data_IF_636053388747
#
_entry.id   IF_636053388747
#
_cell.length_a   1.000
_cell.length_b   1.000
_cell.length_c   1.000
_cell.angle_alpha   90.00
_cell.angle_beta   90.00
_cell.angle_gamma   90.00
#
_symmetry.space_group_name_H-M   'P 1'
#
loop_
_entity.id
_entity.type
_entity.pdbx_description
1 polymer ?
#
# COMPACT_ATOMS: atom_id res chain seq x y z
N UNK A 1 -11.24 16.31 -25.80
CA UNK A 1 -10.23 15.89 -26.73
C UNK A 1 -10.91 15.02 -28.04
N UNK A 2 -11.67 14.33 -28.05
CA UNK A 2 -12.15 13.78 -30.02
C UNK A 2 -13.03 14.96 -30.63
N UNK A 3 -13.79 15.51 -29.46
CA UNK A 3 -15.34 16.89 -29.74
C UNK A 3 -13.95 17.90 -29.77
N UNK A 4 -13.41 18.31 -29.30
CA UNK A 4 -12.26 19.29 -29.81
C UNK A 4 -11.41 19.24 -31.16
N UNK A 5 -10.92 17.79 -31.26
CA UNK A 5 -10.32 17.24 -32.46
C UNK A 5 -11.24 17.11 -33.81
N UNK A 6 -12.62 17.34 -33.69
CA UNK A 6 -13.89 16.99 -34.42
C UNK A 6 -13.56 15.76 -35.09
N UNK A 7 -13.02 14.48 -34.22
CA UNK A 7 -12.77 12.93 -34.55
C UNK A 7 -13.63 11.96 -33.40
N UNK A 8 -13.81 10.98 -33.96
CA UNK A 8 -14.31 9.76 -32.99
C UNK A 8 -13.95 9.33 -31.99
N UNK A 9 -14.72 9.26 -31.17
CA UNK A 9 -13.59 8.73 -29.90
C UNK A 9 -12.65 7.31 -30.15
N UNK A 10 -13.26 6.52 -31.36
CA UNK A 10 -12.68 5.18 -31.81
C UNK A 10 -11.17 5.66 -32.75
N UNK A 11 -11.60 7.04 -32.86
CA UNK A 11 -10.10 7.40 -33.87
C UNK A 11 -8.83 7.72 -33.16
N UNK A 12 -9.33 8.53 -31.64
CA UNK A 12 -8.60 9.05 -30.62
C UNK A 12 -7.68 7.41 -29.92
N UNK A 13 -8.93 6.51 -29.22
CA UNK A 13 -7.96 5.64 -29.10
C UNK A 13 -7.00 4.44 -30.19
N UNK A 14 -7.56 4.66 -31.14
CA UNK A 14 -6.75 4.10 -32.33
C UNK A 14 -5.10 4.60 -31.79
N UNK A 15 -5.16 5.71 -32.22
CA UNK A 15 -4.13 6.43 -32.27
C UNK A 15 -3.12 6.27 -30.84
N UNK A 16 -4.06 6.80 -30.17
CA UNK A 16 -3.30 6.37 -28.82
C UNK A 16 -2.68 4.75 -28.31
N UNK A 17 -3.47 3.93 -29.27
CA UNK A 17 -3.02 2.20 -29.33
C UNK A 17 -1.53 2.33 -30.15
N UNK A 18 -1.60 3.01 -31.18
CA UNK A 18 -0.66 2.54 -32.15
C UNK A 18 1.14 3.33 -32.27
N UNK A 19 0.24 5.07 -31.50
CA UNK A 19 1.67 5.38 -31.00
C UNK A 19 2.04 5.10 -29.27
N UNK A 20 1.31 4.77 -28.78
CA UNK A 20 1.50 4.26 -27.44
C UNK A 20 1.64 3.47 -26.84
N UNK A 21 1.53 1.82 -27.77
CA UNK A 21 2.19 0.72 -27.32
C UNK A 21 3.98 0.77 -27.55
N UNK A 22 3.95 0.94 -28.73
CA UNK A 22 5.76 1.12 -28.87
C UNK A 22 6.49 1.39 -27.77
N UNK A 23 5.83 3.16 -26.85
CA UNK A 23 6.68 3.80 -25.70
C UNK A 23 6.25 2.82 -24.40
N UNK A 24 5.22 2.41 -24.35
CA UNK A 24 4.97 1.29 -22.96
C UNK A 24 5.55 -0.13 -23.07
N UNK A 25 5.75 -0.41 -24.54
CA UNK A 25 6.53 -1.58 -24.41
C UNK A 25 8.11 -2.02 -24.99
N UNK A 26 8.67 -0.69 -24.86
CA UNK A 26 9.61 0.10 -24.91
C UNK A 26 10.65 -1.02 -23.70
N UNK A 27 11.36 -2.02 -23.61
CA UNK A 27 12.65 -2.44 -22.45
C UNK A 27 13.05 -1.80 -22.14
N UNK A 28 13.80 -0.47 -22.32
CA UNK A 28 14.32 0.55 -21.79
C UNK A 28 14.06 0.97 -20.51
N UNK A 29 12.61 1.22 -20.98
CA UNK A 29 12.05 1.77 -19.83
C UNK A 29 12.07 0.50 -18.35
N UNK A 30 12.28 -0.67 -18.70
CA UNK A 30 12.89 -1.28 -16.75
C UNK A 30 14.31 -1.19 -17.04
N UNK A 31 14.96 -0.21 -17.71
CA UNK A 31 16.82 -0.49 -17.39
C UNK A 31 16.79 0.77 -16.14
N UNK A 32 18.01 -0.28 -14.92
CA UNK A 32 18.87 0.58 -13.92
C UNK A 32 17.59 0.51 -12.74
N UNK A 33 16.11 -0.47 -13.01
CA UNK A 33 15.97 -0.50 -12.14
C UNK A 33 16.33 -1.03 -10.80
N UNK A 34 16.61 -1.06 -9.38
CA UNK A 34 17.29 -1.46 -8.74
C UNK A 34 16.51 -1.97 -7.51
N UNK A 35 15.51 -1.14 -6.77
CA UNK A 35 14.23 -1.36 -6.08
C UNK A 35 12.68 -1.33 -6.91
N UNK A 36 12.42 -2.63 -6.68
CA UNK A 36 10.99 -2.94 -6.99
C UNK A 36 9.82 -2.82 -6.01
N UNK A 37 9.06 -1.90 -5.94
CA UNK A 37 7.66 -1.75 -5.32
C UNK A 37 6.51 -2.71 -5.92
N UNK A 38 5.88 -3.58 -5.14
CA UNK A 38 4.97 -4.49 -5.52
C UNK A 38 3.55 -3.96 -4.57
N UNK A 39 2.61 -4.00 -5.70
CA UNK A 39 1.67 -3.43 -4.82
C UNK A 39 -0.25 -3.98 -5.40
N UNK A 40 -1.28 -4.23 -4.73
CA UNK A 40 -2.36 -4.32 -5.42
C UNK A 40 -3.44 -3.22 -5.66
N UNK A 41 -4.03 -3.16 -6.84
CA UNK A 41 -5.18 -2.42 -6.99
C UNK A 41 -6.23 -2.88 -7.47
N UNK A 42 -7.70 -2.63 -7.24
CA UNK A 42 -8.99 -3.26 -7.07
C UNK A 42 -8.67 -2.54 -8.99
N UNK A 43 -8.99 -3.20 -10.12
CA UNK A 43 -9.55 -3.12 -11.46
C UNK A 43 -10.65 -2.76 -11.71
N UNK A 44 -11.53 -3.90 -11.20
CA UNK A 44 -13.20 -3.89 -11.62
C UNK A 44 -13.72 -4.21 -10.40
N UNK A 45 -14.60 -3.42 -9.52
CA UNK A 45 -15.48 -3.39 -8.67
C UNK A 45 -16.62 -4.90 -8.53
N UNK A 46 -16.59 -4.98 -7.39
CA UNK A 46 -17.45 -6.19 -7.00
C UNK A 46 -19.09 -6.13 -7.75
N UNK A 47 -19.44 -6.49 -8.48
CA UNK A 47 -21.00 -6.73 -8.68
C UNK A 47 -21.90 -7.47 -7.93
N UNK A 48 -23.35 -7.58 -8.26
CA UNK A 48 -23.87 -9.26 -7.82
C UNK A 48 -23.65 -10.46 -8.42
N UNK A 49 -22.81 -10.50 -9.98
CA UNK A 49 -22.34 -11.35 -10.58
C UNK A 49 -20.90 -11.51 -10.65
N UNK A 50 -19.89 -10.47 -10.11
CA UNK A 50 -18.74 -10.53 -10.31
C UNK A 50 -17.82 -10.56 -9.24
N UNK A 51 -17.22 -11.04 -8.40
CA UNK A 51 -16.21 -10.97 -7.67
C UNK A 51 -15.18 -9.47 -7.92
N UNK A 52 -14.56 -8.60 -6.68
CA UNK A 52 -13.97 -8.06 -7.40
C UNK A 52 -12.33 -8.45 -7.92
N UNK A 53 -12.41 -7.77 -9.67
CA UNK A 53 -11.11 -8.35 -9.65
C UNK A 53 -9.61 -7.62 -9.49
N UNK A 54 -8.29 -7.71 -9.59
CA UNK A 54 -7.78 -6.79 -8.85
C UNK A 54 -6.62 -6.70 -9.74
N UNK A 55 -5.65 -5.96 -10.12
CA UNK A 55 -4.44 -5.90 -10.68
C UNK A 55 -3.12 -5.75 -10.02
N UNK A 56 -1.87 -6.15 -9.65
CA UNK A 56 -0.66 -6.09 -9.36
C UNK A 56 0.23 -5.34 -9.99
N UNK A 57 0.53 -3.71 -9.76
CA UNK A 57 1.45 -3.04 -9.72
C UNK A 57 2.68 -2.94 -9.43
N UNK A 58 3.59 -3.00 -10.55
CA UNK A 58 5.08 -2.98 -10.06
C UNK A 58 5.96 -1.65 -10.65
N UNK A 59 6.61 -1.16 -9.73
CA UNK A 59 6.71 0.39 -9.65
C UNK A 59 8.51 0.53 -8.98
N UNK A 60 8.80 1.16 -9.69
CA UNK A 60 10.37 1.63 -9.83
C UNK A 60 10.35 2.66 -8.54
N UNK A 61 11.29 1.85 -7.36
CA UNK A 61 11.53 2.40 -6.33
C UNK A 61 13.13 3.00 -6.28
N UNK A 62 13.90 2.89 -7.41
CA UNK A 62 15.13 3.54 -6.94
C UNK A 62 14.94 4.89 -7.92
N UNK A 63 15.71 5.37 -6.87
CA UNK A 63 15.45 7.17 -6.66
C UNK A 63 16.78 7.88 -7.15
N UNK A 64 17.93 7.20 -8.02
CA UNK A 64 19.06 8.10 -8.62
C UNK A 64 18.88 8.39 -9.56
N UNK A 65 17.59 8.57 -10.61
CA UNK A 65 17.37 9.27 -11.96
C UNK A 65 15.36 9.89 -11.85
N UNK A 66 15.37 10.47 -10.79
CA UNK A 66 13.95 10.86 -10.89
C UNK A 66 12.76 10.11 -9.67
N UNK A 67 11.41 10.93 -9.85
CA UNK A 67 10.24 9.99 -9.43
C UNK A 67 10.39 8.65 -9.76
N UNK A 68 9.52 7.85 -8.66
CA UNK A 68 8.85 6.35 -8.83
C UNK A 68 8.08 6.64 -10.19
N UNK A 69 8.31 5.69 -10.52
CA UNK A 69 7.45 5.22 -11.97
C UNK A 69 6.66 3.86 -12.10
N UNK A 70 5.60 4.02 -12.76
CA UNK A 70 5.17 2.29 -12.91
C UNK A 70 5.68 1.84 -13.50
N UNK A 71 6.17 -0.09 -13.69
CA UNK A 71 7.05 -0.07 -14.36
C UNK A 71 5.75 -1.03 -15.35
N UNK A 72 4.72 -1.69 -14.75
CA UNK A 72 3.77 -2.01 -15.28
C UNK A 72 2.82 -2.35 -14.58
N UNK A 73 1.54 -3.14 -15.03
CA UNK A 73 0.20 -3.51 -14.25
C UNK A 73 -0.04 -4.98 -14.82
N UNK A 74 -0.04 -5.66 -13.93
CA UNK A 74 -0.76 -7.16 -14.75
C UNK A 74 -2.08 -7.80 -13.65
N UNK A 75 -2.82 -8.19 -14.58
CA UNK A 75 -4.05 -8.69 -13.98
C UNK A 75 -4.04 -9.89 -13.30
N UNK A 76 -4.60 -9.55 -12.18
CA UNK A 76 -4.25 -10.48 -10.70
C UNK A 76 -3.66 -9.83 -9.47
N UNK A 77 -3.82 -10.95 -8.43
CA UNK A 77 -3.22 -10.32 -7.12
C UNK A 77 -2.98 -11.42 -6.54
N UNK A 78 -2.05 -12.46 -6.97
CA UNK A 78 -1.33 -13.87 -6.79
C UNK A 78 0.11 -13.63 -6.63
N UNK A 79 0.99 -14.50 -6.04
CA UNK A 79 2.24 -15.31 -6.01
C UNK A 79 2.12 -15.54 -7.31
N UNK A 80 1.78 -16.47 -8.02
CA UNK A 80 1.77 -16.90 -9.40
C UNK A 80 1.91 -15.79 -10.77
N UNK A 81 1.08 -14.95 -10.70
CA UNK A 81 1.02 -13.52 -11.52
C UNK A 81 2.64 -13.08 -11.33
N UNK A 82 2.54 -12.32 -10.11
CA UNK A 82 4.23 -11.50 -10.12
C UNK A 82 5.18 -12.77 -10.48
N UNK A 83 5.32 -13.91 -9.98
CA UNK A 83 6.25 -14.94 -10.58
C UNK A 83 6.21 -15.09 -12.01
N UNK A 84 5.16 -15.13 -12.86
CA UNK A 84 5.23 -14.94 -13.69
C UNK A 84 6.03 -13.60 -14.92
N UNK A 85 5.75 -12.56 -14.41
CA UNK A 85 5.97 -11.45 -14.40
C UNK A 85 7.37 -11.21 -14.22
N UNK A 86 8.11 -11.54 -13.10
CA UNK A 86 9.51 -11.64 -13.03
C UNK A 86 10.43 -12.29 -13.55
N UNK A 87 9.41 -13.87 -13.93
CA UNK A 87 10.18 -15.17 -14.68
C UNK A 87 10.27 -14.42 -16.41
N UNK A 88 9.61 -13.29 -17.21
CA UNK A 88 9.59 -12.92 -18.24
C UNK A 88 11.08 -11.74 -18.44
N UNK A 89 11.44 -11.54 -17.00
CA UNK A 89 12.75 -10.42 -17.00
C UNK A 89 14.20 -11.24 -17.32
N UNK A 90 14.94 -10.86 -18.06
CA UNK A 90 16.40 -10.99 -18.08
C UNK A 90 16.96 -11.61 -17.13
N UNK A 91 17.79 -12.77 -16.16
CA UNK A 91 18.81 -13.10 -15.33
C UNK A 91 19.53 -11.52 -14.91
N UNK A 92 20.52 -11.14 -15.66
CA UNK A 92 20.84 -9.83 -15.53
C UNK A 92 19.96 -8.44 -14.63
N UNK A 93 18.55 -8.49 -15.36
CA UNK A 93 17.72 -7.70 -14.71
C UNK A 93 17.19 -7.92 -13.17
N UNK A 94 17.05 -9.28 -12.97
CA UNK A 94 16.56 -9.78 -11.99
C UNK A 94 17.55 -9.28 -10.66
N UNK A 95 18.88 -9.81 -11.32
CA UNK A 95 20.34 -9.85 -10.67
C UNK A 95 20.87 -8.26 -9.96
N UNK A 96 20.19 -7.33 -10.45
CA UNK A 96 20.51 -6.12 -10.15
C UNK A 96 19.31 -5.80 -9.45
N UNK A 97 18.14 -6.27 -9.18
CA UNK A 97 17.25 -5.89 -7.91
C UNK A 97 17.68 -5.96 -6.63
N UNK A 98 18.23 -4.96 -6.13
CA UNK A 98 18.78 -5.30 -4.73
C UNK A 98 17.93 -5.14 -3.66
N UNK A 99 16.67 -4.41 -3.86
CA UNK A 99 15.70 -4.42 -2.86
C UNK A 99 14.13 -4.56 -3.28
N UNK A 100 12.90 -5.46 -2.60
CA UNK A 100 12.41 -5.42 -2.75
C UNK A 100 10.67 -4.84 -1.56
N UNK A 101 9.80 -4.08 -2.26
CA UNK A 101 9.04 -3.80 -0.69
C UNK A 101 7.63 -4.18 -1.24
N UNK A 102 6.72 -4.90 -0.31
CA UNK A 102 5.57 -5.32 -0.43
C UNK A 102 4.99 -5.36 0.38
N UNK A 103 3.51 -5.67 0.65
CA UNK A 103 3.03 -5.90 1.24
C UNK A 103 2.68 -7.23 2.15
N UNK A 104 2.12 -7.25 3.25
CA UNK A 104 2.72 -8.64 4.34
C UNK A 104 1.35 -10.05 3.85
N UNK A 105 2.01 -9.92 2.31
CA UNK A 105 1.24 -11.02 1.58
C UNK A 105 2.18 -12.08 1.26
N UNK A 106 1.97 -13.41 1.65
CA UNK A 106 2.96 -14.90 1.27
C UNK A 106 3.27 -14.70 -0.04
N UNK A 107 2.47 -14.47 -1.22
CA UNK A 107 1.94 -15.18 -2.40
C UNK A 107 3.21 -14.19 -3.06
N UNK A 108 3.32 -12.89 -2.87
CA UNK A 108 4.25 -12.26 -2.89
C UNK A 108 5.83 -12.30 -2.54
N UNK A 109 6.04 -12.66 -1.49
CA UNK A 109 7.33 -12.83 -0.67
C UNK A 109 7.86 -14.31 -0.94
N UNK A 110 6.95 -14.94 -1.58
CA UNK A 110 7.76 -16.50 -2.53
C UNK A 110 7.83 -15.92 -3.65
N UNK A 111 6.96 -15.18 -4.42
CA UNK A 111 7.84 -15.25 -5.78
C UNK A 111 9.08 -14.63 -5.57
N UNK A 112 8.85 -13.08 -4.87
CA UNK A 112 10.57 -12.22 -4.91
C UNK A 112 11.91 -13.56 -4.42
N UNK A 113 11.60 -14.34 -2.88
CA UNK A 113 12.13 -14.84 -3.06
C UNK A 113 12.89 -15.72 -4.08
N UNK A 114 12.44 -16.72 -4.71
CA UNK A 114 12.40 -17.36 -5.62
C UNK A 114 13.18 -16.99 -7.11
N UNK A 115 12.44 -15.63 -7.43
CA UNK A 115 12.82 -15.04 -8.90
C UNK A 115 14.17 -13.69 -8.42
N UNK A 116 14.16 -13.16 -7.00
CA UNK A 116 14.72 -12.25 -6.49
C UNK A 116 16.22 -12.27 -5.55
N UNK A 117 16.22 -13.90 -5.34
CA UNK A 117 16.91 -14.31 -4.20
C UNK A 117 18.31 -13.56 -3.58
N UNK A 118 18.95 -12.87 -4.29
CA UNK A 118 19.59 -11.54 -3.41
C UNK A 118 18.99 -10.26 -3.17
N UNK A 119 17.38 -9.84 -3.49
CA UNK A 119 17.18 -8.83 -2.97
C UNK A 119 16.61 -8.53 -1.41
N UNK A 120 17.13 -7.91 -0.83
CA UNK A 120 16.26 -7.88 0.38
C UNK A 120 14.88 -6.97 0.66
N UNK A 121 14.06 -8.21 1.14
CA UNK A 121 12.55 -8.16 1.43
C UNK A 121 12.41 -6.89 2.40
N UNK A 122 11.18 -6.15 1.94
CA UNK A 122 11.26 -4.77 3.05
C UNK A 122 9.61 -4.81 3.10
N UNK A 123 8.76 -4.71 4.07
CA UNK A 123 7.59 -4.70 4.16
C UNK A 123 7.47 -3.05 4.73
N UNK A 124 6.13 -2.66 3.78
CA UNK A 124 5.72 -1.45 3.71
C UNK A 124 4.94 -1.38 5.24
N UNK A 125 5.50 -0.18 5.52
CA UNK A 125 5.26 0.25 6.95
C UNK A 125 3.75 0.55 7.34
N UNK A 126 3.17 1.49 6.33
CA UNK A 126 1.59 1.62 5.82
C UNK A 126 0.82 0.37 6.34
N UNK A 127 1.01 -0.71 5.60
CA UNK A 127 0.36 -1.78 5.75
C UNK A 127 0.33 -2.37 7.04
N UNK A 128 1.84 -2.21 7.89
CA UNK A 128 2.26 -3.02 9.11
C UNK A 128 1.17 -2.05 10.10
N UNK A 129 1.66 -0.27 9.85
CA UNK A 129 0.81 0.40 10.70
C UNK A 129 -0.61 -0.19 10.95
N UNK A 130 -1.36 -0.29 9.13
CA UNK A 130 -2.86 -0.36 9.06
C UNK A 130 -3.19 -1.67 10.08
N UNK A 131 -2.26 -3.00 10.08
CA UNK A 131 -2.68 -4.15 10.71
C UNK A 131 -2.96 -3.77 12.21
N UNK A 132 -2.17 -2.90 12.69
CA UNK A 132 -2.65 -2.35 14.60
C UNK A 132 -3.93 -1.79 14.23
N UNK A 133 -4.13 -1.12 13.48
CA UNK A 133 -5.49 0.02 13.93
C UNK A 133 -6.86 -0.81 13.34
N UNK A 134 -6.24 -2.00 12.72
CA UNK A 134 -7.23 -2.93 12.23
C UNK A 134 -7.85 -3.84 13.38
N UNK A 135 -6.57 -4.17 14.02
CA UNK A 135 -6.75 -4.60 15.37
C UNK A 135 -7.41 -4.33 16.47
N UNK A 136 -7.26 -2.87 16.77
CA UNK A 136 -7.98 -2.05 17.54
C UNK A 136 -9.46 -2.29 17.16
N UNK A 137 -10.21 -1.67 15.52
CA UNK A 137 -11.39 -1.99 15.31
C UNK A 137 -11.83 -3.59 15.77
N UNK A 138 -11.14 -4.62 15.58
CA UNK A 138 -11.41 -5.63 15.97
C UNK A 138 -12.23 -5.81 17.20
N UNK A 139 -11.03 -5.70 17.99
CA UNK A 139 -11.19 -5.34 19.33
C UNK A 139 -12.39 -4.63 20.21
N UNK A 140 -12.15 -3.48 19.84
CA UNK A 140 -13.74 -2.64 19.79
C UNK A 140 -14.16 -3.20 19.83
N UNK A 141 -14.98 -3.70 18.65
CA UNK A 141 -16.15 -4.45 18.16
C UNK A 141 -16.63 -5.82 18.60
N UNK A 142 -15.50 -6.28 19.06
CA UNK A 142 -15.69 -7.56 20.01
C UNK A 142 -16.44 -7.26 21.18
N UNK A 143 -15.73 -6.12 21.95
CA UNK A 143 -15.69 -5.82 23.69
C UNK A 143 -17.47 -5.55 23.23
N UNK A 144 -18.03 -4.66 22.81
CA UNK A 144 -19.13 -4.08 22.47
C UNK A 144 -20.15 -5.19 22.15
N UNK A 145 -19.57 -6.20 21.04
CA UNK A 145 -19.89 -7.33 20.83
C UNK A 145 -20.68 -8.49 22.56
N UNK A 146 -19.85 -8.34 23.14
CA UNK A 146 -19.75 -8.87 24.37
C UNK A 146 -20.36 -7.99 25.37
N UNK A 147 -20.50 -6.80 25.55
CA UNK A 147 -21.00 -6.38 26.71
C UNK A 147 -23.00 -5.42 26.49
N UNK A 148 -22.53 -5.51 25.00
CA UNK A 148 -23.98 -4.50 24.54
C UNK A 148 -24.60 -5.87 23.53
N UNK A 149 -24.27 -7.02 23.20
CA UNK A 149 -25.00 -7.27 22.17
C UNK A 149 -24.70 -7.05 20.72
N UNK A 150 -24.29 -6.51 20.11
CA UNK A 150 -23.99 -5.38 19.14
C UNK A 150 -22.85 -5.26 18.84
N UNK A 151 -22.30 -5.10 17.58
CA UNK A 151 -20.67 -4.21 17.39
C UNK A 151 -20.48 -2.75 17.26
N UNK A 152 -21.30 -2.38 17.64
CA UNK A 152 -21.21 -0.93 17.69
C UNK A 152 -22.74 -0.20 16.86
N UNK A 153 -23.34 1.17 17.81
CA UNK A 153 -24.22 1.62 16.97
C UNK A 153 -24.03 3.00 17.85
N UNK A 154 -25.01 4.23 17.02
CA UNK A 154 -25.17 5.78 17.48
C UNK A 154 -25.06 5.73 19.00
N UNK A 155 -24.40 6.26 19.41
CA UNK A 155 -25.02 6.12 20.95
C UNK A 155 -24.11 5.92 22.28
N UNK A 156 -23.64 4.17 21.42
CA UNK A 156 -22.14 4.15 22.55
C UNK A 156 -21.11 4.80 22.38
N UNK A 157 -20.05 4.39 23.78
CA UNK A 157 -19.20 4.74 23.92
C UNK A 157 -17.97 4.52 23.32
N UNK A 158 -17.74 2.93 23.05
CA UNK A 158 -16.80 2.97 22.10
C UNK A 158 -17.04 3.35 20.34
N UNK A 159 -18.38 3.07 20.06
CA UNK A 159 -18.47 3.16 18.65
C UNK A 159 -18.41 5.04 18.55
N UNK A 160 -18.42 6.00 19.33
CA UNK A 160 -18.63 7.56 19.15
C UNK A 160 -16.75 7.52 19.59
N UNK A 161 -16.27 6.50 19.41
CA UNK A 161 -14.59 6.96 19.48
C UNK A 161 -13.95 6.49 18.57
N UNK A 162 -14.87 5.65 17.82
CA UNK A 162 -13.76 4.67 16.73
C UNK A 162 -13.14 5.87 15.60
N UNK A 163 -13.14 6.48 15.15
CA UNK A 163 -12.63 7.55 14.50
C UNK A 163 -11.29 7.89 15.55
N UNK A 164 -11.41 8.21 16.42
CA UNK A 164 -10.76 8.61 17.56
C UNK A 164 -8.88 7.88 17.49
N UNK A 165 -10.03 6.51 17.59
CA UNK A 165 -9.09 5.28 18.15
C UNK A 165 -8.16 5.28 16.95
N UNK A 166 -8.37 6.24 15.68
CA UNK A 166 -7.63 5.43 14.62
C UNK A 166 -6.23 6.41 14.05
N UNK A 167 -6.52 7.54 15.11
CA UNK A 167 -5.24 8.63 15.02
C UNK A 167 -3.96 8.31 15.90
N UNK A 168 -2.84 8.81 15.19
CA UNK A 168 -1.77 8.73 15.94
C UNK A 168 -1.88 9.96 17.35
N UNK A 169 -1.16 9.36 18.20
CA UNK A 169 -1.43 9.56 19.57
C UNK A 169 -1.04 11.53 19.86
N UNK A 170 -0.10 12.25 18.83
CA UNK A 170 0.14 13.46 18.41
C UNK A 170 -0.23 14.41 18.00
N UNK A 171 -2.02 13.40 16.91
CA UNK A 171 -2.42 14.56 16.48
C UNK A 171 -3.91 14.00 17.25
N UNK A 172 -3.55 14.05 18.15
CA UNK A 172 -4.66 14.48 19.58
C UNK A 172 -4.96 16.03 20.35
N UNK A 173 -5.97 16.62 19.84
CA UNK A 173 -6.25 18.07 20.56
C UNK A 173 -6.74 17.51 22.05
N UNK A 174 -6.62 18.40 22.95
CA UNK A 174 -7.39 18.02 24.68
C UNK A 174 -8.86 17.83 24.52
N UNK A 175 -9.62 18.36 23.38
CA UNK A 175 -10.92 17.33 23.30
C UNK A 175 -11.07 15.93 23.09
N UNK A 176 -10.14 15.78 22.02
CA UNK A 176 -10.12 14.80 21.50
C UNK A 176 -9.49 13.91 21.98
N UNK A 177 -8.24 14.06 23.23
CA UNK A 177 -8.14 13.15 24.19
C UNK A 177 -8.97 13.05 25.27
N UNK A 178 -9.80 13.98 25.80
CA UNK A 178 -11.03 13.84 26.69
C UNK A 178 -12.02 13.24 26.04
N UNK A 179 -12.31 13.18 24.94
CA UNK A 179 -13.68 12.47 24.17
C UNK A 179 -12.86 10.44 24.14
N UNK A 180 -11.67 10.62 23.99
CA UNK A 180 -11.04 9.05 23.93
C UNK A 180 -10.85 8.46 25.11
N UNK A 181 -10.56 9.25 26.60
CA UNK A 181 -10.76 8.33 27.82
C UNK A 181 -12.04 8.28 28.23
N UNK A 182 -12.96 9.03 27.91
CA UNK A 182 -14.53 9.21 27.88
C UNK A 182 -14.43 7.77 27.93
N UNK A 183 -14.55 7.97 26.34
CA UNK A 183 -14.98 6.81 25.95
C UNK A 183 -14.50 5.66 26.02
N UNK A 184 -13.14 5.24 26.66
CA UNK A 184 -12.62 3.95 27.36
C UNK A 184 -13.56 3.76 28.76
N UNK A 185 -13.33 5.06 29.55
CA UNK A 185 -13.71 4.56 30.52
C UNK A 185 -15.46 4.11 30.97
N UNK A 186 -15.89 4.53 29.82
CA UNK A 186 -17.32 4.19 30.07
C UNK A 186 -17.80 2.61 28.90
N UNK A 187 -16.96 2.58 27.87
CA UNK A 187 -17.03 1.09 27.47
C UNK A 187 -16.16 0.14 27.35
N UNK A 188 -15.08 0.09 27.68
CA UNK A 188 -14.08 -0.53 28.00
C UNK A 188 -13.61 -1.30 29.09
N UNK A 189 -14.41 -1.77 29.92
CA UNK A 189 -14.57 -2.40 31.59
C UNK A 189 -13.27 -3.26 31.78
N UNK A 190 -12.98 -3.98 30.81
CA UNK A 190 -11.53 -4.93 31.26
C UNK A 190 -10.22 -4.00 30.51
N UNK A 191 -10.51 -2.87 29.64
CA UNK A 191 -8.91 -2.26 29.16
C UNK A 191 -8.73 -3.10 27.81
N UNK A 192 -9.02 -3.72 27.48
CA UNK A 192 -8.44 -4.90 26.29
C UNK A 192 -8.69 -3.45 24.88
N UNK A 193 -9.86 -2.57 24.85
CA UNK A 193 -9.76 -1.48 23.52
C UNK A 193 -8.33 -0.16 23.72
N UNK A 194 -7.96 -0.32 25.23
CA UNK A 194 -7.05 1.10 25.73
C UNK A 194 -5.65 -0.14 25.08
N UNK A 195 -5.81 -1.53 25.88
CA UNK A 195 -4.10 -1.87 25.54
C UNK A 195 -4.13 -2.27 23.92
N UNK A 196 -5.35 -2.73 23.09
CA UNK A 196 -5.11 -2.46 21.97
C UNK A 196 -4.90 -1.80 20.72
N UNK A 197 -5.28 0.20 21.47
CA UNK A 197 -4.63 0.78 21.05
C UNK A 197 -3.37 1.35 21.34
N UNK A 198 -2.99 1.17 22.56
CA UNK A 198 -1.45 1.11 22.90
C UNK A 198 -0.64 0.51 21.86
N UNK A 199 -0.78 -0.67 22.10
CA UNK A 199 0.08 -1.86 21.14
C UNK A 199 0.00 -0.87 19.49
N UNK A 200 -0.92 -0.55 19.07
CA UNK A 200 -1.13 -0.16 17.55
C UNK A 200 -0.16 1.38 17.82
N UNK A 201 0.13 2.23 18.82
CA UNK A 201 0.71 3.60 18.74
C UNK A 201 1.62 3.01 18.82
N UNK A 202 2.67 1.99 19.69
CA UNK A 202 3.93 1.59 19.67
C UNK A 202 4.46 1.02 18.57
N UNK A 203 3.58 -0.06 17.77
CA UNK A 203 3.71 -0.49 16.64
C UNK A 203 4.17 1.01 15.40
N UNK A 204 3.19 1.51 15.42
CA UNK A 204 3.59 2.96 14.41
C UNK A 204 4.64 3.88 14.92
N UNK A 205 5.36 3.85 16.32
CA UNK A 205 6.37 4.37 16.64
C UNK A 205 7.38 3.56 16.45
N UNK A 206 7.35 2.88 16.33
CA UNK A 206 8.92 1.76 15.84
C UNK A 206 9.10 1.95 14.49
N UNK A 207 8.62 3.22 14.05
CA UNK A 207 8.80 3.57 12.64
C UNK A 207 10.00 4.50 12.59
N UNK A 208 9.77 5.27 13.73
CA UNK A 208 10.71 6.74 14.27
C UNK A 208 12.19 6.20 14.54
N UNK A 209 12.52 5.11 14.70
CA UNK A 209 13.74 4.62 15.18
C UNK A 209 14.75 4.89 13.78
N UNK A 210 15.65 5.08 14.04
CA UNK A 210 16.70 4.93 12.96
C UNK A 210 17.73 3.70 13.36
N UNK A 211 18.13 3.81 14.33
CA UNK A 211 18.95 2.77 14.82
C UNK A 211 18.68 1.41 14.71
N UNK A 212 18.90 0.50 13.72
CA UNK A 212 18.17 -1.02 13.37
C UNK A 212 18.38 -1.91 14.61
N UNK A 213 19.32 -1.51 15.86
CA UNK A 213 19.35 -2.08 17.00
C UNK A 213 18.13 -1.79 17.80
N UNK A 214 17.90 -0.63 17.98
CA UNK A 214 16.93 0.19 18.60
C UNK A 214 15.49 -0.55 18.58
N UNK A 215 15.75 -0.49 16.83
CA UNK A 215 14.25 -0.79 16.53
C UNK A 215 13.62 -2.24 16.74
N UNK A 216 14.93 -3.25 16.56
CA UNK A 216 14.77 -4.36 17.00
C UNK A 216 14.29 -4.90 18.19
N UNK A 217 15.02 -4.26 19.51
CA UNK A 217 14.93 -3.76 20.58
C UNK A 217 13.01 -3.76 20.95
N UNK A 218 13.01 -2.42 20.24
CA UNK A 218 11.52 -1.97 19.65
C UNK A 218 10.37 -3.17 19.89
N UNK A 219 10.69 -3.55 19.06
CA UNK A 219 9.98 -4.80 18.21
C UNK A 219 9.64 -5.88 19.17
N UNK A 220 10.92 -6.55 19.55
CA UNK A 220 11.19 -7.50 20.88
C UNK A 220 10.03 -7.36 21.99
N UNK A 221 10.00 -5.73 22.46
CA UNK A 221 9.35 -4.82 23.69
C UNK A 221 7.78 -5.14 23.31
N UNK A 222 7.44 -4.62 22.23
CA UNK A 222 5.90 -4.87 21.46
C UNK A 222 5.51 -5.97 21.62
N UNK A 223 6.32 -7.23 20.67
CA UNK A 223 5.90 -9.05 20.84
C UNK A 223 5.89 -9.29 22.09
N UNK A 224 6.57 -8.86 23.54
CA UNK A 224 6.35 -9.20 24.49
C UNK A 224 5.07 -8.35 25.62
N UNK A 225 5.03 -7.48 25.21
CA UNK A 225 3.60 -6.58 25.46
C UNK A 225 2.31 -7.34 24.93
N UNK A 226 2.57 -7.51 23.50
CA UNK A 226 1.28 -8.18 23.03
C UNK A 226 1.07 -9.62 23.42
N UNK A 227 2.12 -10.39 23.87
CA UNK A 227 1.89 -11.55 24.70
C UNK A 227 1.43 -11.66 25.71
N UNK A 228 1.91 -10.98 26.40
CA UNK A 228 1.36 -10.82 27.94
C UNK A 228 0.04 -9.79 28.44
N UNK A 229 -0.38 -9.84 26.88
CA UNK A 229 -2.62 -9.41 26.94
C UNK A 229 -3.09 -10.59 27.05
N UNK A 230 -3.99 -10.01 27.40
CA UNK A 230 -5.46 -11.56 27.69
C UNK A 230 -5.72 -11.12 26.33
N UNK A 231 -5.83 -10.11 24.96
CA UNK A 231 -6.21 -9.82 24.09
C UNK A 231 -6.06 -10.86 22.94
N UNK A 232 -6.78 -11.55 22.52
CA UNK A 232 -6.54 -12.62 21.75
C UNK A 232 -6.36 -12.03 20.22
N UNK A 233 -7.22 -10.82 20.05
CA UNK A 233 -6.72 -10.36 18.31
C UNK A 233 -4.90 -9.65 18.46
N UNK A 234 -4.37 -9.14 19.49
CA UNK A 234 -3.39 -8.90 20.29
C UNK A 234 -2.42 -10.03 19.78
N UNK A 235 -2.56 -11.50 20.43
CA UNK A 235 -1.81 -12.57 19.75
C UNK A 235 -2.09 -12.74 18.39
N UNK A 236 -2.76 -12.89 17.77
CA UNK A 236 -2.73 -12.77 16.56
C UNK A 236 -1.90 -12.13 15.30
N UNK A 237 -1.80 -10.90 16.09
CA UNK A 237 -1.63 -9.83 15.11
C UNK A 237 -0.03 -10.01 15.61
N UNK A 238 0.67 -10.19 16.67
CA UNK A 238 2.18 -10.30 17.03
C UNK A 238 2.66 -11.57 16.14
N UNK A 239 2.17 -12.87 16.17
CA UNK A 239 2.36 -13.86 15.52
C UNK A 239 2.25 -13.77 13.99
N UNK A 240 1.34 -13.19 13.85
CA UNK A 240 1.92 -11.91 12.11
C UNK A 240 2.62 -11.40 11.62
N UNK A 241 3.16 -10.35 12.46
CA UNK A 241 4.35 -9.63 12.63
C UNK A 241 5.27 -10.52 12.78
N UNK A 242 5.69 -10.89 13.65
CA UNK A 242 6.41 -12.18 13.87
C UNK A 242 7.46 -12.88 13.00
N UNK A 243 5.99 -13.71 12.45
CA UNK A 243 6.42 -14.26 11.18
C UNK A 243 6.83 -13.21 9.88
N UNK A 244 6.87 -12.00 9.77
CA UNK A 244 7.29 -11.10 9.51
C UNK A 244 8.88 -10.34 9.41
N UNK A 245 9.44 -10.41 11.13
CA UNK A 245 10.51 -10.39 11.35
C UNK A 245 11.21 -9.80 10.68
N UNK A 246 12.00 -10.28 9.92
CA UNK A 246 13.12 -10.22 8.82
C UNK A 246 12.78 -9.20 7.90
N UNK A 247 11.47 -8.89 7.21
CA UNK A 247 11.32 -8.42 6.29
C UNK A 247 11.05 -7.22 6.51
N UNK A 248 10.24 -6.75 8.50
CA UNK A 248 9.64 -5.98 9.05
C UNK A 248 11.00 -4.99 9.52
N UNK A 249 12.03 -5.66 9.88
CA UNK A 249 13.22 -4.98 10.45
C UNK A 249 14.59 -4.33 9.27
N UNK A 250 14.00 -5.39 8.05
CA UNK A 250 14.97 -5.14 6.99
C UNK A 250 14.77 -3.38 7.00
N UNK A 251 13.63 -2.77 6.52
CA UNK A 251 13.62 -1.49 6.38
C UNK A 251 14.40 -0.75 7.12
N UNK A 252 15.22 -0.85 8.38
CA UNK A 252 15.85 -0.02 8.96
C UNK A 252 17.30 -0.38 8.97
N UNK A 253 17.87 -1.56 8.00
CA UNK A 253 18.97 -1.97 7.70
C UNK A 253 19.61 -1.34 6.19
N UNK A 254 18.43 -1.49 5.30
CA UNK A 254 18.10 -0.61 3.59
C UNK A 254 18.18 0.85 3.48
N UNK A 255 18.07 1.00 4.62
CA UNK A 255 17.51 2.57 4.34
C UNK A 255 16.40 3.04 4.21
N UNK A 256 15.96 4.28 4.26
CA UNK A 256 14.26 4.94 3.84
C UNK A 256 13.82 4.31 2.46
N UNK A 257 13.96 3.06 2.23
CA UNK A 257 12.82 2.78 1.23
C UNK A 257 11.64 2.36 1.56
N UNK A 258 10.92 3.46 1.28
CA UNK A 258 9.50 3.47 1.60
C UNK A 258 8.63 3.10 0.38
N UNK A 259 7.60 2.39 0.84
CA UNK A 259 6.07 2.21 -0.42
C UNK A 259 5.67 3.46 -0.82
N UNK A 260 5.90 4.74 0.47
CA UNK A 260 5.31 6.13 -0.37
C UNK A 260 4.81 6.34 -1.59
N UNK A 261 6.19 6.10 -2.44
CA UNK A 261 5.95 6.22 -3.97
C UNK A 261 4.91 5.24 -4.23
N UNK A 262 5.12 4.36 -4.23
CA UNK A 262 3.80 3.11 -4.45
C UNK A 262 2.50 3.60 -4.47
N UNK A 263 2.27 4.23 -2.92
CA UNK A 263 1.19 4.75 -2.44
C UNK A 263 0.87 5.79 -3.36
N UNK A 264 1.60 6.89 -4.08
CA UNK A 264 1.40 7.69 -4.78
C UNK A 264 1.11 7.54 -6.07
N UNK A 265 1.52 6.27 -6.66
CA UNK A 265 1.31 5.59 -7.67
C UNK A 265 -0.14 5.16 -8.02
N UNK A 266 -0.36 4.72 -6.86
CA UNK A 266 -1.86 4.23 -6.60
C UNK A 266 -2.85 4.92 -6.54
N UNK A 267 -2.87 6.01 -6.01
CA UNK A 267 -3.62 7.25 -6.22
C UNK A 267 -3.67 7.58 -7.74
N UNK A 268 -2.85 7.98 -8.45
CA UNK A 268 -2.55 7.99 -9.65
C UNK A 268 -3.84 7.26 -10.57
N UNK A 269 -3.14 6.30 -10.06
CA UNK A 269 -4.39 4.90 -10.98
C UNK A 269 -5.72 5.27 -10.51
N UNK A 270 -6.03 4.93 -9.14
CA UNK A 270 -7.12 5.52 -8.68
C UNK A 270 -7.80 6.98 -9.76
N UNK A 271 -6.97 7.59 -9.67
CA UNK A 271 -7.82 9.19 -10.27
C UNK A 271 -7.70 8.50 -11.60
N UNK A 272 -6.60 7.87 -12.23
CA UNK A 272 -7.35 7.92 -13.92
C UNK A 272 -8.33 6.89 -14.33
N UNK A 273 -8.63 5.69 -13.28
CA UNK A 273 -9.57 5.13 -13.48
C UNK A 273 -11.04 6.30 -12.80
N UNK A 274 -10.61 6.66 -12.48
CA UNK A 274 -12.20 7.77 -12.11
C UNK A 274 -12.50 8.58 -13.15
N UNK A 275 -11.42 9.09 -14.05
CA UNK A 275 -11.66 10.45 -14.69
C UNK A 275 -12.32 9.15 -16.24
N UNK A 276 -11.71 8.08 -16.20
CA UNK A 276 -11.70 7.19 -17.38
C UNK A 276 -13.27 6.55 -17.05
N UNK A 277 -14.29 6.97 -16.33
CA UNK A 277 -15.15 6.30 -16.07
C UNK A 277 -15.52 4.46 -15.64
N UNK A 278 -13.89 4.14 -15.56
CA UNK A 278 -13.84 2.73 -15.23
C UNK A 278 -13.15 2.45 -16.59
N UNK A 279 -12.71 0.99 -16.49
CA UNK A 279 -12.32 0.49 -17.82
C UNK A 279 -12.88 -1.18 -17.31
N UNK A 280 -13.20 -0.96 -18.82
CA UNK A 280 -13.82 -2.78 -18.91
C UNK A 280 -12.95 -3.23 -19.61
N UNK A 281 -11.36 -2.80 -20.64
CA UNK A 281 -10.43 -3.31 -21.39
C UNK A 281 -9.22 -3.46 -20.51
N UNK A 282 -8.81 -4.27 -20.25
CA UNK A 282 -7.71 -4.42 -19.29
C UNK A 282 -6.08 -3.87 -20.29
N UNK A 283 -6.36 -4.16 -21.57
CA UNK A 283 -4.92 -4.00 -22.20
C UNK A 283 -5.04 -2.16 -22.50
N UNK A 284 -6.16 -1.31 -22.65
CA UNK A 284 -6.35 -0.15 -22.75
C UNK A 284 -6.42 0.47 -21.15
N UNK A 285 -6.73 -0.36 -19.85
CA UNK A 285 -6.21 0.35 -18.68
C UNK A 285 -4.78 0.28 -18.69
N UNK A 286 -4.12 -0.71 -18.42
CA UNK A 286 -2.65 -1.04 -18.96
C UNK A 286 -2.42 0.42 -19.40
N UNK A 287 -2.39 0.09 -20.68
CA UNK A 287 -1.82 1.55 -22.08
C UNK A 287 -1.82 2.43 -21.59
N UNK A 288 -3.05 3.47 -20.70
CA UNK A 288 -3.50 4.91 -20.11
C UNK A 288 -2.32 4.88 -18.70
N UNK A 289 -2.51 3.74 -17.80
CA UNK A 289 -1.46 3.71 -17.05
C UNK A 289 -0.09 3.87 -17.11
N UNK A 290 0.22 2.89 -18.06
CA UNK A 290 1.94 2.92 -18.11
C UNK A 290 2.15 4.38 -19.24
N UNK A 291 1.23 4.56 -19.97
CA UNK A 291 1.75 6.49 -20.72
C UNK A 291 1.57 7.75 -19.47
N UNK A 292 0.97 7.51 -18.48
CA UNK A 292 0.88 8.20 -17.32
C UNK A 292 1.98 8.47 -16.51
N UNK A 293 1.76 7.32 -16.14
CA UNK A 293 2.54 7.18 -14.48
C UNK A 293 4.06 6.31 -14.93
N UNK A 294 4.17 5.90 -16.27
CA UNK A 294 5.49 4.83 -16.16
C UNK A 294 6.27 5.84 -17.21
N UNK A 295 5.55 6.50 -18.19
CA UNK A 295 6.59 6.73 -19.29
C UNK A 295 7.24 8.63 -18.81
N UNK A 296 8.45 8.40 -19.43
CA UNK A 296 8.93 9.91 -19.31
C UNK A 296 8.27 10.74 -20.84
N UNK A 297 8.15 11.75 -20.60
CA UNK A 297 8.17 12.47 -21.64
C UNK A 297 8.71 13.77 -21.68
N UNK A 298 9.48 13.47 -22.82
CA UNK A 298 10.83 14.35 -23.39
C UNK A 298 9.84 15.22 -24.19
N UNK A 299 9.13 16.33 -24.26
CA UNK A 299 8.62 17.00 -24.72
C UNK A 299 9.50 18.14 -25.02
N UNK A 300 10.48 18.75 -25.70
CA UNK A 300 11.45 19.79 -25.87
C UNK A 300 10.21 21.36 -25.79
N UNK A 301 10.29 21.72 -24.31
CA UNK A 301 9.92 23.58 -24.22
C UNK A 301 8.34 23.13 -23.78
N UNK A 302 7.85 22.20 -22.97
CA UNK A 302 6.68 21.86 -22.56
C UNK A 302 6.96 21.51 -21.18
N UNK A 303 7.08 22.42 -20.08
CA UNK A 303 7.50 22.12 -18.79
C UNK A 303 5.84 21.48 -18.39
N UNK A 304 5.23 20.33 -17.90
CA UNK A 304 4.14 20.21 -17.54
C UNK A 304 4.17 19.95 -15.97
N UNK A 305 3.79 21.19 -15.71
CA UNK A 305 3.68 21.72 -14.43
C UNK A 305 2.33 21.19 -13.52
N UNK A 306 2.36 20.36 -12.58
CA UNK A 306 1.59 19.40 -11.65
C UNK A 306 0.07 20.36 -12.01
N UNK A 307 -0.89 20.53 -12.92
CA UNK A 307 -2.54 20.42 -12.95
C UNK A 307 -2.95 22.11 -13.12
N UNK A 308 -1.67 22.06 -14.01
CA UNK A 308 -2.27 23.97 -14.75
C UNK A 308 -1.26 24.02 -15.90
N UNK A 309 -2.16 24.31 -17.62
CA UNK A 309 -1.69 24.83 -18.36
C UNK A 309 -1.29 26.12 -17.95
N UNK A 310 -0.16 26.63 -17.98
CA UNK A 310 0.07 27.92 -18.19
C UNK A 310 1.17 27.86 -19.48
N UNK A 311 -0.13 29.11 -20.56
CA UNK A 311 0.58 29.47 -21.76
C UNK A 311 1.19 30.70 -21.34
N UNK A 312 2.26 30.68 -21.83
CA UNK A 312 3.24 31.73 -21.35
C UNK A 312 2.73 32.96 -22.83
#
# INVERSE_FOLDING_TARGET
MAWELGVGWGTVMRAVSEYGTPLVDDPARLAGVTALGVDETAYLAATATHPTEFATGLVDLTRTGGPARLLDVVPGRSGAVLSSWLRDREEGWRSQVAIAALDPFRGYASALRTHLPGAVRVLDAFHVIKLGFDAVDQVRRRVQQDTLGHRGRVGDPLYGIRRVLRRGHEHHSDSSWTRLLHGLDLGDPDGEVAAAWIAAQELRLLYRHRDPQRAAQAFTRWLTFCADSEVPELHRLARTLDSWRDELLARFTVGAVSNGPTEAINLLIKKIKRVGHGFRNFTNYRLRLLLHCGTTWDTPGITMLRGRLHAS
#
